data_IF_353756793797
#
_entry.id   IF_353756793797
#
_cell.length_a   1.000
_cell.length_b   1.000
_cell.length_c   1.000
_cell.angle_alpha   90.00
_cell.angle_beta   90.00
_cell.angle_gamma   90.00
#
_symmetry.space_group_name_H-M   'P 1'
#
loop_
_entity.id
_entity.type
_entity.pdbx_description
1 polymer ?
#
# COMPACT_ATOMS: atom_id res chain seq x y z
N UNK A 1 21.24 -56.00 -6.40
CA UNK A 1 19.70 -56.02 -6.78
C UNK A 1 19.22 -57.12 -5.70
N UNK A 2 18.61 -56.89 -4.35
CA UNK A 2 18.12 -57.92 -3.48
C UNK A 2 16.43 -57.98 -3.38
N UNK A 3 15.99 -59.66 -4.36
CA UNK A 3 15.08 -59.58 -4.77
C UNK A 3 14.51 -60.67 -3.41
N UNK A 4 13.22 -60.65 -3.27
CA UNK A 4 12.41 -61.39 -2.05
C UNK A 4 12.49 -62.50 -2.98
N UNK A 5 13.00 -63.56 -2.59
CA UNK A 5 12.93 -64.94 -2.98
C UNK A 5 11.75 -66.24 -2.35
N UNK A 6 11.64 -65.77 -1.19
CA UNK A 6 10.85 -66.29 -0.42
C UNK A 6 10.14 -65.51 0.74
N UNK A 7 8.79 -65.88 1.01
CA UNK A 7 7.99 -65.49 2.17
C UNK A 7 7.01 -66.44 2.61
N UNK A 8 6.92 -66.22 3.74
CA UNK A 8 5.81 -67.08 4.37
C UNK A 8 4.81 -66.24 5.23
N UNK A 9 3.39 -66.52 4.87
CA UNK A 9 2.03 -66.19 5.64
C UNK A 9 1.95 -66.96 5.93
N UNK A 10 2.16 -68.06 6.19
CA UNK A 10 1.21 -69.23 6.91
C UNK A 10 1.05 -68.52 8.39
N UNK A 11 0.01 -69.28 8.62
CA UNK A 11 -0.91 -69.20 10.39
C UNK A 11 -1.07 -67.62 10.66
N UNK A 12 -1.08 -66.99 9.77
CA UNK A 12 -1.56 -65.02 10.10
C UNK A 12 -2.78 -64.78 10.20
N UNK A 13 -3.69 -65.79 10.03
CA UNK A 13 -5.24 -65.53 10.09
C UNK A 13 -5.95 -64.52 8.84
N UNK A 14 -5.38 -64.33 7.65
CA UNK A 14 -5.36 -63.82 6.66
C UNK A 14 -7.03 -64.07 5.89
N UNK A 15 -7.55 -63.17 5.24
CA UNK A 15 -8.78 -63.45 4.49
C UNK A 15 -8.96 -62.75 3.22
N UNK A 16 -9.96 -63.46 2.27
CA UNK A 16 -10.07 -62.73 1.31
C UNK A 16 -9.08 -63.53 -0.30
N UNK A 17 -9.28 -63.30 -1.05
CA UNK A 17 -8.47 -63.67 -2.35
C UNK A 17 -7.30 -63.13 -2.83
N UNK A 18 -6.60 -64.05 -2.47
CA UNK A 18 -4.77 -64.20 -2.71
C UNK A 18 -4.77 -63.83 -4.32
N UNK A 19 -4.02 -62.48 -5.25
CA UNK A 19 -3.87 -62.21 -5.92
C UNK A 19 -3.05 -62.85 -7.06
N UNK A 20 -3.36 -63.53 -8.06
CA UNK A 20 -2.87 -63.94 -8.96
C UNK A 20 -2.32 -63.57 -9.87
N UNK A 21 -1.62 -62.56 -9.46
CA UNK A 21 -0.88 -61.86 -10.29
C UNK A 21 0.51 -61.00 -9.81
N UNK A 22 1.33 -60.28 -10.49
CA UNK A 22 2.14 -60.00 -9.73
C UNK A 22 3.33 -60.71 -8.53
N UNK A 23 3.65 -60.41 -7.39
CA UNK A 23 4.37 -61.42 -6.79
C UNK A 23 4.31 -62.50 -6.25
N UNK A 24 2.84 -62.33 -6.40
CA UNK A 24 1.95 -63.59 -5.24
C UNK A 24 2.13 -64.34 -6.18
N UNK A 25 2.32 -64.57 -7.72
CA UNK A 25 2.13 -66.01 -8.60
C UNK A 25 2.97 -66.66 -8.33
N UNK A 26 4.25 -66.18 -7.94
CA UNK A 26 5.78 -67.06 -7.54
C UNK A 26 5.67 -67.64 -6.43
N UNK A 27 5.07 -67.38 -5.30
CA UNK A 27 5.07 -67.77 -3.83
C UNK A 27 4.23 -69.23 -3.83
N UNK A 28 4.99 -70.16 -3.08
CA UNK A 28 4.29 -71.65 -2.92
C UNK A 28 2.39 -71.67 -2.27
N UNK A 29 2.01 -72.31 -2.49
CA UNK A 29 1.07 -72.84 -1.68
C UNK A 29 1.48 -73.08 -0.18
N UNK A 30 2.98 -73.37 -0.21
CA UNK A 30 2.73 -73.69 1.64
C UNK A 30 3.23 -72.21 2.29
N UNK A 31 3.11 -71.27 1.39
CA UNK A 31 3.74 -69.97 2.09
C UNK A 31 2.48 -68.95 2.46
N UNK A 32 0.95 -69.97 2.28
CA UNK A 32 -0.28 -69.41 2.74
C UNK A 32 -1.29 -70.23 3.67
N UNK A 33 -0.72 -71.54 3.74
CA UNK A 33 -1.26 -72.58 4.77
C UNK A 33 -1.96 -72.17 6.43
N UNK A 34 -2.66 -72.65 6.95
CA UNK A 34 -2.79 -72.42 8.51
C UNK A 34 -4.24 -70.70 8.18
N UNK A 35 -4.63 -70.24 7.26
CA UNK A 35 -5.03 -69.28 6.98
C UNK A 35 -6.70 -69.34 6.57
N UNK A 36 -7.40 -69.77 7.22
CA UNK A 36 -8.83 -70.94 7.00
C UNK A 36 -9.81 -69.74 5.63
N UNK A 37 -9.39 -68.57 5.95
CA UNK A 37 -10.80 -67.59 5.26
C UNK A 37 -9.81 -67.24 3.76
N UNK A 38 -8.51 -67.72 3.42
CA UNK A 38 -7.77 -67.05 2.03
C UNK A 38 -8.29 -68.43 1.08
N UNK A 39 -8.31 -67.23 0.01
CA UNK A 39 -8.92 -68.30 -1.16
C UNK A 39 -8.13 -68.06 -2.22
N UNK A 40 -8.20 -68.44 -3.35
CA UNK A 40 -7.11 -68.15 -4.75
C UNK A 40 -7.55 -69.04 -5.86
N UNK A 41 -6.38 -68.97 -6.67
CA UNK A 41 -5.83 -70.21 -7.90
C UNK A 41 -5.58 -71.76 -7.13
N UNK A 42 -4.49 -71.32 -6.24
CA UNK A 42 -4.00 -72.75 -5.76
C UNK A 42 -4.39 -73.04 -4.48
N UNK A 43 -5.50 -72.20 -3.76
CA UNK A 43 -6.12 -72.88 -2.69
C UNK A 43 -7.41 -73.28 -2.70
N UNK A 44 -8.14 -72.92 -3.79
CA UNK A 44 -9.50 -73.41 -4.12
C UNK A 44 -10.22 -71.98 -3.89
N UNK A 45 -11.77 -72.03 -5.18
CA UNK A 45 -12.52 -71.20 -5.47
C UNK A 45 -12.91 -70.60 -3.52
N UNK A 46 -13.07 -69.33 -4.05
CA UNK A 46 -13.44 -68.27 -3.10
C UNK A 46 -15.30 -68.65 -2.87
N UNK A 47 -15.56 -68.59 -1.92
CA UNK A 47 -17.21 -68.89 -1.54
C UNK A 47 -17.89 -67.20 -1.99
N UNK A 48 -18.74 -66.99 -2.37
CA UNK A 48 -19.69 -66.19 -2.62
C UNK A 48 -19.59 -64.97 -1.46
N UNK A 49 -19.04 -65.19 -0.71
CA UNK A 49 -19.20 -63.53 0.22
C UNK A 49 -17.97 -62.94 0.46
N UNK A 50 -17.08 -62.68 -0.55
CA UNK A 50 -15.68 -62.54 0.03
C UNK A 50 -14.76 -61.25 -1.51
N UNK A 51 -16.05 -60.83 -1.89
CA UNK A 51 -16.09 -59.79 -2.98
C UNK A 51 -16.49 -58.15 -2.73
N UNK A 52 -16.44 -57.55 -1.05
CA UNK A 52 -17.45 -56.55 -0.95
C UNK A 52 -15.90 -55.88 0.12
N UNK A 53 -14.92 -55.53 -1.13
CA UNK A 53 -13.64 -54.86 -0.14
C UNK A 53 -13.02 -53.75 -1.30
N UNK A 54 -13.86 -53.39 -2.15
CA UNK A 54 -13.26 -52.63 -2.74
C UNK A 54 -13.85 -51.18 -3.23
N UNK A 55 -14.71 -50.76 -2.25
CA UNK A 55 -15.26 -49.74 -2.12
C UNK A 55 -14.36 -48.02 -2.02
N UNK A 56 -13.56 -47.38 -3.07
CA UNK A 56 -13.13 -46.23 -2.54
C UNK A 56 -13.53 -45.65 -1.07
N UNK A 57 -12.73 -44.84 -0.27
CA UNK A 57 -12.64 -44.12 0.43
C UNK A 57 -12.98 -43.10 -0.66
N UNK A 58 -13.82 -42.76 -1.20
CA UNK A 58 -14.02 -41.12 -1.78
C UNK A 58 -14.54 -39.94 -0.77
N UNK A 59 -12.72 -39.06 -0.35
CA UNK A 59 -13.12 -37.95 0.56
C UNK A 59 -14.09 -37.36 -0.46
N UNK A 60 -15.53 -37.10 0.26
CA UNK A 60 -16.51 -36.28 0.19
C UNK A 60 -16.06 -34.88 0.38
N UNK A 61 -15.36 -34.17 -0.47
CA UNK A 61 -15.05 -32.34 -0.39
C UNK A 61 -16.76 -32.26 -0.53
N UNK A 62 -17.39 -31.56 0.28
CA UNK A 62 -18.63 -30.80 0.86
C UNK A 62 -18.83 -30.48 -0.66
N UNK A 63 -19.19 -30.62 -1.90
CA UNK A 63 -19.63 -29.88 -3.15
C UNK A 63 -20.77 -29.11 -2.75
N UNK A 64 -20.12 -27.55 -2.69
CA UNK A 64 -21.53 -26.56 -2.44
C UNK A 64 -21.87 -26.33 -3.82
N UNK A 65 -23.25 -26.28 -3.76
CA UNK A 65 -24.04 -26.30 -4.82
C UNK A 65 -23.79 -25.02 -5.92
N UNK A 66 -23.59 -25.26 -7.45
CA UNK A 66 -22.78 -24.80 -8.06
C UNK A 66 -23.60 -22.81 -8.00
N UNK A 67 -24.66 -22.55 -7.70
CA UNK A 67 -25.35 -21.39 -7.73
C UNK A 67 -24.49 -20.59 -5.97
N UNK A 68 -24.29 -21.64 -5.10
CA UNK A 68 -23.27 -20.56 -3.64
C UNK A 68 -22.26 -20.27 -4.40
N UNK A 69 -21.61 -21.27 -5.47
CA UNK A 69 -20.17 -20.98 -5.89
C UNK A 69 -20.67 -19.28 -7.06
N UNK A 70 -21.48 -19.70 -7.36
CA UNK A 70 -21.82 -18.41 -8.16
C UNK A 70 -21.85 -17.16 -7.54
N UNK A 71 -22.82 -16.96 -6.45
CA UNK A 71 -22.94 -15.95 -5.25
C UNK A 71 -22.06 -15.53 -4.92
N UNK A 72 -20.80 -16.50 -4.52
CA UNK A 72 -19.22 -16.49 -3.55
C UNK A 72 -18.67 -15.33 -4.72
N UNK A 73 -18.45 -15.81 -5.97
CA UNK A 73 -17.56 -15.26 -7.22
C UNK A 73 -17.92 -13.97 -7.58
N UNK A 74 -19.63 -13.25 -7.68
CA UNK A 74 -20.30 -12.40 -7.71
C UNK A 74 -19.93 -11.49 -6.35
N UNK A 75 -19.81 -12.19 -5.35
CA UNK A 75 -19.69 -10.76 -3.90
C UNK A 75 -18.44 -10.51 -3.43
N UNK A 76 -17.95 -11.58 -4.00
CA UNK A 76 -16.14 -11.19 -4.41
C UNK A 76 -15.55 -9.89 -5.54
N UNK A 77 -16.39 -10.27 -6.41
CA UNK A 77 -16.45 -9.29 -7.54
C UNK A 77 -16.80 -7.78 -6.76
N UNK A 78 -18.00 -7.88 -6.20
CA UNK A 78 -18.72 -7.05 -5.73
C UNK A 78 -18.00 -5.92 -4.64
N UNK A 79 -17.11 -6.74 -3.76
CA UNK A 79 -16.26 -6.27 -2.74
C UNK A 79 -15.05 -6.13 -3.06
N UNK A 80 -14.57 -6.41 -4.19
CA UNK A 80 -13.38 -5.82 -5.12
C UNK A 80 -13.67 -4.25 -5.60
N UNK A 81 -14.71 -4.10 -6.14
CA UNK A 81 -15.20 -3.17 -7.16
C UNK A 81 -15.36 -2.07 -5.43
N UNK A 82 -15.92 -2.48 -5.01
CA UNK A 82 -16.27 -1.17 -3.50
C UNK A 82 -14.62 -1.00 -3.13
N UNK A 83 -13.70 -1.90 -2.74
CA UNK A 83 -12.97 -1.61 -2.14
C UNK A 83 -11.90 -0.78 -3.44
N UNK A 84 -11.93 -1.34 -4.61
CA UNK A 84 -11.05 -0.34 -5.45
C UNK A 84 -11.72 0.95 -5.63
N UNK A 85 -13.01 1.43 -5.66
CA UNK A 85 -13.50 2.41 -5.53
C UNK A 85 -12.83 3.50 -4.05
N UNK A 86 -13.01 2.85 -3.00
CA UNK A 86 -12.67 3.61 -1.62
C UNK A 86 -10.91 3.90 -1.99
N UNK A 87 -10.23 2.70 -2.22
CA UNK A 87 -9.04 3.18 -2.93
C UNK A 87 -8.79 4.39 -3.05
N UNK A 88 -9.34 4.51 -4.70
CA UNK A 88 -9.11 5.40 -5.89
C UNK A 88 -10.07 6.92 -4.76
N UNK A 89 -11.33 7.09 -4.32
CA UNK A 89 -11.43 7.75 -3.14
C UNK A 89 -10.09 8.77 -2.06
N UNK A 90 -10.02 7.67 -1.53
CA UNK A 90 -8.48 8.03 -0.74
C UNK A 90 -7.55 8.70 -0.85
N UNK A 91 -6.80 7.66 -2.16
CA UNK A 91 -5.80 8.59 -3.28
C UNK A 91 -6.13 9.79 -3.40
N UNK A 92 -7.37 10.47 -4.43
CA UNK A 92 -7.70 11.71 -4.75
C UNK A 92 -7.74 12.22 -3.07
N UNK A 93 -7.83 12.07 -2.50
CA UNK A 93 -8.34 12.51 -1.09
C UNK A 93 -6.64 13.30 -0.63
N UNK A 94 -6.11 12.34 -0.60
CA UNK A 94 -4.25 12.75 -0.10
C UNK A 94 -3.97 13.48 -1.54
N UNK A 95 -4.06 13.12 -2.62
CA UNK A 95 -3.43 13.92 -3.79
C UNK A 95 -3.90 15.67 -3.36
N UNK A 96 -5.37 15.57 -3.41
CA UNK A 96 -5.81 17.36 -3.22
C UNK A 96 -5.58 17.94 -1.61
N UNK A 97 -5.38 16.89 -0.72
CA UNK A 97 -4.60 17.54 0.71
C UNK A 97 -3.06 17.69 0.45
N UNK A 98 -2.69 16.88 -0.46
CA UNK A 98 -1.09 17.12 -0.83
C UNK A 98 -1.05 18.54 -1.86
N UNK A 99 -1.70 18.70 -2.61
CA UNK A 99 -2.41 20.07 -3.62
C UNK A 99 -2.10 20.78 -2.90
N UNK A 100 -3.17 20.50 -1.72
CA UNK A 100 -3.40 21.87 -0.65
C UNK A 100 -2.22 22.05 0.07
N UNK A 101 -1.48 21.85 0.46
CA UNK A 101 -0.02 22.14 1.16
C UNK A 101 1.00 22.26 0.05
N UNK A 102 1.16 22.36 -1.24
CA UNK A 102 1.89 22.67 -2.15
C UNK A 102 1.79 24.56 -1.92
N UNK A 103 3.52 24.90 -1.52
CA UNK A 103 3.41 26.19 -1.91
C UNK A 103 3.53 26.78 -3.39
N UNK A 104 3.06 27.52 -3.48
CA UNK A 104 3.25 28.77 -4.75
C UNK A 104 3.94 29.90 -4.72
N UNK A 105 4.99 30.02 -5.37
CA UNK A 105 5.96 31.19 -5.60
C UNK A 105 5.26 31.86 -6.76
N UNK A 106 5.17 33.37 -6.74
CA UNK A 106 4.79 34.15 -7.80
C UNK A 106 5.23 35.41 -7.45
N UNK A 107 6.31 35.18 -8.75
CA UNK A 107 7.17 36.23 -8.59
C UNK A 107 6.73 37.53 -9.11
N UNK A 108 7.07 38.65 -8.92
CA UNK A 108 7.14 39.79 -10.01
C UNK A 108 8.09 40.66 -11.02
N UNK A 109 8.97 39.30 -10.96
CA UNK A 109 10.18 39.70 -11.79
C UNK A 109 11.06 38.08 -12.13
N UNK A 110 11.99 38.17 -12.60
CA UNK A 110 13.05 37.20 -12.94
C UNK A 110 13.35 36.66 -11.17
N UNK A 111 13.51 35.41 -10.76
CA UNK A 111 14.03 34.99 -9.59
C UNK A 111 14.35 33.41 -9.83
N UNK A 112 15.63 33.48 -9.54
CA UNK A 112 16.75 32.72 -9.35
C UNK A 112 16.59 31.25 -8.27
N UNK A 113 15.44 31.86 -7.68
CA UNK A 113 15.02 30.60 -6.38
C UNK A 113 13.88 30.05 -6.26
N UNK A 114 13.51 29.29 -5.45
CA UNK A 114 11.64 28.35 -5.23
C UNK A 114 11.05 28.85 -4.25
N UNK A 115 10.04 28.23 -4.06
CA UNK A 115 9.39 28.47 -2.54
C UNK A 115 9.74 28.04 -1.52
N UNK A 116 10.87 26.93 -1.88
CA UNK A 116 11.71 25.49 -0.98
C UNK A 116 12.65 26.52 -0.10
N UNK A 117 13.09 26.80 -0.90
CA UNK A 117 14.49 28.04 -0.34
C UNK A 117 13.75 29.29 -0.17
N UNK A 118 12.89 29.94 -0.25
CA UNK A 118 12.15 30.63 0.70
C UNK A 118 11.66 29.96 2.38
N UNK A 119 11.25 28.88 2.57
CA UNK A 119 10.62 28.25 2.93
C UNK A 119 12.27 27.94 4.39
N UNK A 120 13.25 27.57 3.74
CA UNK A 120 14.04 27.32 4.18
C UNK A 120 14.78 28.29 5.22
N UNK A 121 14.05 29.89 5.20
CA UNK A 121 14.37 30.59 6.22
C UNK A 121 13.77 31.18 7.14
N UNK A 122 12.73 30.24 7.14
CA UNK A 122 11.51 30.55 8.05
C UNK A 122 11.96 29.65 9.21
N UNK A 123 13.09 30.37 9.96
CA UNK A 123 13.87 29.69 11.28
C UNK A 123 13.58 30.47 12.39
N UNK A 124 14.00 30.34 13.38
CA UNK A 124 13.16 31.48 14.88
C UNK A 124 14.85 32.28 14.75
N UNK A 125 16.08 31.50 14.01
CA UNK A 125 17.31 32.28 14.03
C UNK A 125 17.78 33.57 13.04
N UNK A 126 16.75 33.30 12.17
CA UNK A 126 16.78 34.16 10.74
C UNK A 126 16.00 35.19 11.20
N UNK A 127 14.78 35.56 12.04
CA UNK A 127 14.07 36.39 12.72
C UNK A 127 14.71 37.72 12.67
N UNK A 128 14.44 38.91 11.82
CA UNK A 128 14.90 39.94 12.17
C UNK A 128 13.79 41.43 12.40
N UNK A 129 12.84 41.06 12.53
CA UNK A 129 11.71 41.83 13.08
C UNK A 129 10.16 40.80 13.34
N UNK A 130 9.48 41.28 14.44
CA UNK A 130 8.60 41.04 14.95
C UNK A 130 7.47 42.03 15.84
N UNK A 131 6.35 42.34 15.07
CA UNK A 131 5.55 43.35 15.30
C UNK A 131 3.66 42.69 14.75
N UNK A 132 3.06 43.82 15.30
CA UNK A 132 1.99 43.54 14.45
C UNK A 132 1.54 43.59 13.31
N UNK A 133 2.06 43.72 12.67
CA UNK A 133 2.24 43.37 10.95
C UNK A 133 2.61 42.10 10.34
N UNK A 134 3.47 41.03 11.53
CA UNK A 134 3.56 39.48 11.60
C UNK A 134 5.02 39.54 11.66
N UNK A 135 5.84 38.99 10.79
CA UNK A 135 7.55 38.25 11.24
C UNK A 135 7.97 38.58 10.61
N UNK A 136 9.26 39.19 10.26
CA UNK A 136 10.18 38.99 9.07
C UNK A 136 11.39 38.10 9.30
N UNK A 137 11.84 37.67 8.53
CA UNK A 137 12.93 36.49 8.25
C UNK A 137 13.69 36.84 7.27
N UNK A 138 15.00 37.14 7.73
CA UNK A 138 16.52 36.87 6.74
C UNK A 138 16.48 35.67 5.86
N UNK A 139 16.52 35.46 4.43
CA UNK A 139 16.82 34.61 3.98
C UNK A 139 17.80 34.81 3.05
N UNK A 140 18.84 33.72 2.86
CA UNK A 140 20.08 33.53 1.64
C UNK A 140 19.49 32.91 0.41
N UNK A 141 19.59 33.33 -0.39
CA UNK A 141 18.61 32.38 -1.43
C UNK A 141 19.89 31.66 -2.05
N UNK A 142 20.14 30.14 -2.85
CA UNK A 142 21.14 29.54 -3.21
C UNK A 142 22.14 30.13 -4.96
N UNK A 143 21.31 31.31 -5.07
CA UNK A 143 21.90 32.69 -6.23
C UNK A 143 22.89 33.22 -5.32
N UNK A 144 22.84 33.72 -3.55
CA UNK A 144 23.89 34.10 -3.14
C UNK A 144 22.47 35.70 -2.65
N UNK A 145 21.47 35.71 -3.39
CA UNK A 145 20.86 37.16 -3.18
C UNK A 145 20.21 36.44 -1.64
N UNK A 146 19.95 38.32 -1.00
CA UNK A 146 19.76 38.21 0.36
C UNK A 146 18.10 38.71 -0.08
N UNK A 147 17.22 38.06 1.02
CA UNK A 147 16.19 38.34 0.83
C UNK A 147 14.93 38.50 2.53
N UNK A 148 14.39 39.48 2.58
CA UNK A 148 13.06 39.37 3.90
C UNK A 148 12.03 39.03 3.36
N UNK A 149 11.63 37.64 4.10
CA UNK A 149 10.49 36.65 4.41
C UNK A 149 8.96 37.72 4.78
N UNK A 150 8.52 38.28 5.03
CA UNK A 150 7.39 38.41 5.78
C UNK A 150 6.11 37.64 5.85
N UNK A 151 6.10 37.27 6.56
CA UNK A 151 4.94 35.94 7.48
C UNK A 151 4.04 37.21 7.83
N UNK A 152 2.75 37.02 7.39
CA UNK A 152 1.36 37.42 7.70
C UNK A 152 1.27 37.05 8.67
N UNK A 153 0.65 37.52 9.68
CA UNK A 153 -0.15 36.95 10.80
C UNK A 153 -1.79 35.90 10.40
N UNK A 154 -1.52 34.73 10.34
CA UNK A 154 -2.94 34.24 10.28
C UNK A 154 -3.73 34.69 11.58
N UNK A 155 -5.04 35.53 11.70
CA UNK A 155 -6.06 35.55 11.96
C UNK A 155 -7.04 34.89 11.86
N UNK A 156 -8.19 34.72 12.59
CA UNK A 156 -8.93 33.41 12.68
C UNK A 156 -9.96 33.76 11.50
N UNK A 157 -10.45 32.85 10.59
CA UNK A 157 -11.21 32.27 9.28
C UNK A 157 -12.34 33.87 9.39
N UNK A 158 -12.61 34.04 10.45
CA UNK A 158 -13.81 35.17 10.27
C UNK A 158 -13.80 36.79 9.59
N UNK A 159 -12.75 37.30 9.35
CA UNK A 159 -12.68 38.86 8.94
C UNK A 159 -12.02 38.30 7.43
N UNK A 160 -11.76 39.66 7.11
CA UNK A 160 -11.67 39.52 5.55
C UNK A 160 -9.96 39.95 5.72
N UNK A 161 -9.24 39.48 5.97
CA UNK A 161 -7.64 38.93 5.82
C UNK A 161 -7.00 39.15 4.59
N UNK A 162 -7.57 38.91 3.53
CA UNK A 162 -7.06 39.25 1.98
C UNK A 162 -6.60 40.88 1.87
N UNK A 163 -7.34 41.67 2.61
CA UNK A 163 -7.10 43.12 2.52
C UNK A 163 -5.53 43.85 2.69
N UNK A 164 -4.75 42.98 3.59
CA UNK A 164 -3.20 43.44 3.70
C UNK A 164 -2.62 43.27 2.76
N UNK A 165 -2.84 41.92 2.76
CA UNK A 165 -1.88 41.01 1.69
C UNK A 165 -1.94 41.46 0.18
N UNK A 166 -3.20 41.71 -0.32
CA UNK A 166 -3.73 42.22 -1.70
C UNK A 166 -3.83 43.30 -1.80
N UNK A 167 -3.68 44.12 -0.48
CA UNK A 167 -3.04 45.74 -0.53
C UNK A 167 -1.66 45.89 -1.11
N UNK A 168 -0.96 44.70 -0.40
CA UNK A 168 0.54 44.76 -0.54
C UNK A 168 0.91 44.45 -1.81
N UNK A 169 0.22 42.99 -2.35
CA UNK A 169 0.51 42.77 -3.78
C UNK A 169 0.35 43.89 -5.00
N UNK A 170 -0.92 44.77 -4.85
CA UNK A 170 -1.37 45.33 -6.01
C UNK A 170 -0.72 46.51 -5.74
N UNK A 171 -0.45 47.28 -4.84
CA UNK A 171 0.24 48.63 -4.65
C UNK A 171 1.54 48.15 -5.08
N UNK A 172 2.40 47.31 -4.25
CA UNK A 172 4.27 47.26 -4.41
C UNK A 172 4.58 45.63 -4.92
N UNK A 173 3.86 45.25 -5.53
CA UNK A 173 4.50 44.73 -7.06
C UNK A 173 4.30 44.92 -8.11
N UNK A 174 4.03 46.49 -7.92
CA UNK A 174 3.97 47.14 -9.54
C UNK A 174 4.67 48.49 -9.21
N UNK A 175 5.61 48.75 -8.06
CA UNK A 175 6.02 49.40 -7.54
C UNK A 175 7.70 49.09 -7.94
N UNK A 176 8.26 50.76 -9.07
CA UNK A 176 9.89 50.37 -8.89
C UNK A 176 10.56 51.72 -8.48
N UNK A 177 10.64 51.58 -7.23
CA UNK A 177 11.32 52.87 -6.76
C UNK A 177 12.67 52.94 -5.52
N UNK A 178 13.15 54.05 -6.08
CA UNK A 178 15.04 53.67 -5.63
C UNK A 178 14.71 54.02 -4.11
N UNK A 179 13.52 54.83 -3.31
CA UNK A 179 13.29 54.23 -1.69
C UNK A 179 12.03 53.98 -1.36
N UNK A 180 11.72 52.95 -1.91
CA UNK A 180 10.69 52.30 -1.89
C UNK A 180 11.79 50.38 -2.16
N UNK A 181 11.33 49.80 -1.03
CA UNK A 181 11.24 48.42 -0.37
C UNK A 181 10.83 47.50 -2.05
N UNK A 182 11.30 47.15 -2.44
CA UNK A 182 10.77 46.07 -3.65
C UNK A 182 10.27 45.08 -3.63
N UNK A 183 9.40 44.88 -4.13
CA UNK A 183 8.27 43.63 -3.23
C UNK A 183 9.08 42.50 -4.69
N UNK A 184 9.58 41.18 -4.09
CA UNK A 184 10.01 40.42 -5.17
C UNK A 184 9.23 39.03 -6.09
N UNK A 185 8.22 39.01 -4.63
CA UNK A 185 7.00 38.16 -4.89
C UNK A 185 6.43 37.31 -3.89
N UNK A 186 5.32 36.81 -3.97
CA UNK A 186 4.76 36.00 -2.67
C UNK A 186 4.56 34.73 -2.46
N UNK A 187 4.90 34.14 -1.46
CA UNK A 187 4.83 32.35 -1.21
C UNK A 187 3.30 32.48 -0.61
N UNK A 188 2.23 31.87 -1.65
CA UNK A 188 1.02 31.40 -1.08
C UNK A 188 1.01 29.80 -0.46
N UNK A 189 0.23 29.43 0.56
CA UNK A 189 -0.50 27.94 0.70
C UNK A 189 -1.95 28.40 0.99
N UNK A 190 -2.56 27.33 1.16
CA UNK A 190 -4.03 27.21 2.06
C UNK A 190 -4.01 27.83 3.71
N UNK A 191 -3.06 27.50 3.98
CA UNK A 191 -2.74 27.95 5.58
C UNK A 191 -2.02 29.25 5.69
N UNK A 192 -1.34 30.02 4.84
CA UNK A 192 -0.79 31.04 5.16
C UNK A 192 -0.01 31.70 3.85
N UNK A 193 0.65 33.46 3.75
CA UNK A 193 0.97 33.99 3.01
C UNK A 193 2.40 34.59 3.32
N UNK A 194 3.19 34.84 2.74
CA UNK A 194 4.27 35.54 2.54
C UNK A 194 4.33 35.96 1.61
N UNK A 195 5.24 37.45 1.89
CA UNK A 195 6.01 38.69 0.66
C UNK A 195 6.98 38.25 1.16
N UNK A 196 7.71 37.64 0.05
CA UNK A 196 8.90 38.03 -0.36
C UNK A 196 9.92 39.33 -0.89
N UNK A 197 10.80 40.34 -0.33
CA UNK A 197 11.15 41.63 -0.06
C UNK A 197 12.90 41.51 -0.50
N UNK A 198 12.74 42.78 -1.12
CA UNK A 198 14.65 42.72 -1.21
C UNK A 198 15.16 43.03 0.63
N UNK A 199 16.25 42.37 0.97
CA UNK A 199 16.78 42.46 2.03
C UNK A 199 17.57 44.21 2.38
N UNK A 200 16.94 44.87 3.43
CA UNK A 200 17.65 45.87 4.00
C UNK A 200 19.07 45.86 4.78
N UNK A 201 20.54 45.75 4.52
CA UNK A 201 21.56 45.15 5.47
C UNK A 201 21.45 46.33 6.62
N UNK A 202 20.96 47.80 6.26
CA UNK A 202 21.47 48.40 7.55
C UNK A 202 19.78 48.57 8.81
N UNK A 203 19.00 48.02 7.88
CA UNK A 203 17.77 47.84 9.04
C UNK A 203 16.46 48.91 8.86
N UNK A 204 15.88 49.24 9.94
CA UNK A 204 15.02 50.48 10.26
C UNK A 204 15.85 51.40 10.61
N UNK A 205 15.40 52.72 10.16
CA UNK A 205 15.73 54.04 11.38
C UNK A 205 15.21 54.02 12.19
#
# INVERSE_FOLDING_TARGET
MQSLTSVDFSYNNLSGLVPGTGQFSYFNYTSFLGNPDLCGPYLGACKDGVVNGANQSHHDKGHLSSTVKLLLVIGLLACSIVFAIAAIFKARSLKKASEARAWKLTSFQRLDFTADDVLDSLKEDNIIGKGGAGIVYKGAMPNGELVAVKRLPVMSRGSSHDHGFNAEIQTLGRIRHRHIVRLLGFCSNHETNLLVYEYMPNGSL
#
